data_IF_750042647448
#
_entry.id   IF_750042647448
#
_cell.length_a   1.000
_cell.length_b   1.000
_cell.length_c   1.000
_cell.angle_alpha   90.00
_cell.angle_beta   90.00
_cell.angle_gamma   90.00
#
_symmetry.space_group_name_H-M   'P 1'
#
loop_
_entity.id
_entity.type
_entity.pdbx_description
1 polymer ?
#
# COMPACT_ATOMS: atom_id res chain seq x y z
N UNK A 1 18.07 7.91 -14.69
CA UNK A 1 19.62 7.73 -13.49
C UNK A 1 20.28 8.83 -13.95
N UNK A 2 20.37 10.10 -12.81
CA UNK A 2 21.23 10.83 -12.69
C UNK A 2 22.65 10.43 -12.91
N UNK A 3 23.68 10.37 -13.83
CA UNK A 3 24.91 10.62 -14.00
C UNK A 3 25.44 11.95 -13.10
N UNK A 4 26.33 11.55 -12.21
CA UNK A 4 26.84 12.89 -11.26
C UNK A 4 28.12 12.97 -12.22
N UNK A 5 28.01 14.20 -12.88
CA UNK A 5 28.91 15.07 -13.26
C UNK A 5 30.50 14.86 -12.70
N UNK A 6 31.16 14.52 -13.63
CA UNK A 6 32.52 14.17 -12.77
C UNK A 6 33.34 15.70 -12.26
N UNK A 7 32.95 17.07 -12.71
CA UNK A 7 32.97 17.82 -11.38
C UNK A 7 32.45 18.35 -10.38
N UNK A 8 31.32 17.59 -10.38
CA UNK A 8 30.66 17.44 -9.03
C UNK A 8 31.48 16.37 -7.85
N UNK A 9 32.06 15.26 -8.96
CA UNK A 9 32.86 13.93 -7.99
C UNK A 9 34.27 14.95 -7.49
N UNK A 10 34.93 15.37 -8.16
CA UNK A 10 35.86 15.90 -8.28
C UNK A 10 36.03 17.16 -7.15
N UNK A 11 34.74 18.20 -6.97
CA UNK A 11 34.70 19.02 -6.06
C UNK A 11 34.07 18.63 -4.87
N UNK A 12 33.40 17.63 -4.75
CA UNK A 12 32.98 16.11 -3.18
C UNK A 12 34.16 16.17 -2.51
N UNK A 13 35.32 15.80 -3.52
CA UNK A 13 36.43 14.41 -2.80
C UNK A 13 37.44 15.93 -2.95
N UNK A 14 37.73 16.71 -3.42
CA UNK A 14 38.57 17.57 -3.15
C UNK A 14 38.61 18.66 -1.88
N UNK A 15 37.06 19.11 -1.56
CA UNK A 15 36.43 20.07 -0.70
C UNK A 15 36.35 18.90 0.68
N UNK A 16 36.69 17.68 0.77
CA UNK A 16 36.16 16.87 2.01
C UNK A 16 37.29 17.03 3.01
N UNK A 17 37.26 17.24 3.96
CA UNK A 17 37.74 17.37 5.04
C UNK A 17 39.50 16.26 4.66
N UNK A 18 40.48 16.68 5.74
CA UNK A 18 42.23 16.07 5.04
C UNK A 18 41.82 14.58 5.80
N UNK A 19 41.93 13.64 5.72
CA UNK A 19 41.82 12.32 5.99
C UNK A 19 40.21 11.54 5.34
N UNK A 20 39.41 12.48 5.22
CA UNK A 20 38.53 11.51 4.41
C UNK A 20 38.50 11.50 2.98
N UNK A 21 38.90 11.85 2.23
CA UNK A 21 38.65 12.52 0.71
C UNK A 21 38.95 11.02 0.30
N UNK A 22 39.87 10.15 0.49
CA UNK A 22 39.68 8.33 0.31
C UNK A 22 38.23 7.65 0.58
N UNK A 23 37.81 8.16 1.47
CA UNK A 23 37.03 7.23 2.02
C UNK A 23 35.22 7.95 1.14
N UNK A 24 35.61 9.43 0.76
CA UNK A 24 34.29 10.14 0.14
C UNK A 24 34.57 9.72 -1.28
N UNK A 25 35.85 9.36 -2.05
CA UNK A 25 35.85 9.05 -3.38
C UNK A 25 35.43 8.14 -3.63
N UNK A 26 35.56 6.56 -1.79
CA UNK A 26 35.51 5.26 -2.41
C UNK A 26 33.97 5.29 -2.56
N UNK A 27 33.44 5.93 -1.83
CA UNK A 27 31.61 5.96 -1.76
C UNK A 27 31.01 6.25 -2.77
N UNK A 28 31.76 7.28 -3.45
CA UNK A 28 31.39 7.71 -4.94
C UNK A 28 31.54 6.84 -5.53
N UNK A 29 33.32 6.52 -5.78
CA UNK A 29 33.41 5.38 -6.82
C UNK A 29 32.44 4.11 -6.72
N UNK A 30 31.94 3.60 -5.74
CA UNK A 30 30.49 2.67 -5.74
C UNK A 30 29.83 2.89 -6.32
N UNK A 31 29.17 4.42 -6.15
CA UNK A 31 27.72 5.19 -6.56
C UNK A 31 27.87 4.64 -8.33
N UNK A 32 29.62 4.78 -8.79
CA UNK A 32 29.14 4.37 -10.01
C UNK A 32 29.46 3.18 -10.98
N UNK A 33 29.69 1.97 -9.74
CA UNK A 33 29.85 0.81 -10.11
C UNK A 33 29.13 0.17 -9.79
N UNK A 34 28.01 0.15 -9.16
CA UNK A 34 26.51 -0.55 -9.79
C UNK A 34 26.36 -0.53 -11.14
N UNK A 35 26.90 -0.78 -11.90
CA UNK A 35 26.57 -1.87 -13.37
C UNK A 35 26.78 -3.11 -13.79
N UNK A 36 26.83 -4.01 -12.36
CA UNK A 36 26.34 -5.24 -12.02
C UNK A 36 24.48 -4.65 -12.42
N UNK A 37 23.85 -5.45 -14.24
CA UNK A 37 22.61 -4.91 -14.10
C UNK A 37 22.24 -5.50 -12.95
N UNK A 38 21.01 -4.60 -12.29
CA UNK A 38 20.23 -5.32 -10.69
C UNK A 38 19.14 -6.02 -11.62
N UNK A 39 18.67 -6.69 -11.55
CA UNK A 39 17.68 -7.29 -12.18
C UNK A 39 16.71 -6.24 -11.82
N UNK A 40 16.08 -5.51 -13.07
CA UNK A 40 15.28 -4.31 -12.81
C UNK A 40 14.08 -4.73 -11.97
N UNK A 41 14.14 -3.92 -11.24
CA UNK A 41 12.76 -4.74 -9.70
C UNK A 41 11.85 -5.23 -10.26
N UNK A 42 11.58 -5.93 -10.13
CA UNK A 42 10.30 -6.82 -10.98
C UNK A 42 8.86 -6.47 -10.29
N UNK A 43 8.49 -5.12 -11.00
CA UNK A 43 7.18 -4.26 -10.10
C UNK A 43 5.99 -5.56 -10.67
N UNK A 44 5.31 -6.03 -9.86
CA UNK A 44 4.56 -6.71 -9.82
C UNK A 44 3.18 -5.52 -10.46
N UNK A 45 2.99 -5.40 -11.16
CA UNK A 45 2.14 -4.18 -11.41
C UNK A 45 0.76 -4.98 -11.29
N UNK A 46 -0.69 -5.15 -10.54
CA UNK A 46 -1.91 -4.65 -10.88
C UNK A 46 -2.23 -3.88 -11.89
N UNK A 47 -3.41 -4.18 -12.87
CA UNK A 47 -3.18 -3.50 -14.16
C UNK A 47 -5.01 -3.39 -13.89
N UNK A 48 -6.08 -4.73 -13.76
CA UNK A 48 -6.95 -4.66 -13.71
C UNK A 48 -7.42 -6.37 -13.26
N UNK A 49 -9.03 -6.51 -12.71
CA UNK A 49 -9.18 -7.98 -12.04
C UNK A 49 -9.12 -8.70 -13.23
N UNK A 50 -9.05 -8.53 -14.22
CA UNK A 50 -9.02 -9.59 -15.04
C UNK A 50 -7.39 -10.70 -15.28
N UNK A 51 -6.13 -9.43 -14.75
CA UNK A 51 -4.98 -10.20 -14.46
C UNK A 51 -4.60 -10.51 -13.22
N UNK A 52 -5.93 -10.55 -12.55
CA UNK A 52 -5.56 -10.38 -11.32
C UNK A 52 -5.01 -11.99 -10.23
N UNK A 53 -5.49 -13.23 -10.90
CA UNK A 53 -5.11 -14.18 -10.49
C UNK A 53 -3.33 -14.79 -10.31
N UNK A 54 -3.10 -14.33 -12.33
CA UNK A 54 -1.59 -14.22 -12.45
C UNK A 54 -0.89 -13.35 -11.66
N UNK A 55 -0.80 -12.18 -11.59
CA UNK A 55 -0.48 -11.33 -10.59
C UNK A 55 -0.48 -12.13 -9.12
N UNK A 56 -1.47 -12.16 -8.63
CA UNK A 56 -1.47 -12.75 -7.64
C UNK A 56 -0.54 -13.71 -6.94
N UNK A 57 -0.13 -14.52 -8.24
CA UNK A 57 0.71 -15.83 -8.02
C UNK A 57 2.00 -15.36 -8.21
N UNK A 58 2.07 -14.43 -8.71
CA UNK A 58 3.63 -14.21 -8.74
C UNK A 58 3.96 -13.07 -7.69
N UNK A 59 2.94 -12.13 -7.47
CA UNK A 59 3.36 -11.10 -6.18
C UNK A 59 3.58 -12.34 -4.73
N UNK A 60 2.81 -13.13 -4.89
CA UNK A 60 2.83 -14.01 -3.84
C UNK A 60 4.04 -14.60 -3.78
N UNK A 61 4.91 -15.13 -4.92
CA UNK A 61 6.53 -15.23 -4.81
C UNK A 61 7.16 -14.37 -4.36
N UNK A 62 6.80 -13.43 -5.05
CA UNK A 62 8.00 -12.06 -4.29
C UNK A 62 7.94 -12.22 -2.81
N UNK A 63 6.36 -12.59 -2.26
CA UNK A 63 6.11 -12.35 -0.81
C UNK A 63 6.94 -13.65 -0.27
N UNK A 64 7.82 -14.39 -0.88
CA UNK A 64 7.99 -16.18 -0.03
C UNK A 64 6.76 -16.70 0.32
N UNK A 65 5.34 -16.53 -0.62
CA UNK A 65 4.33 -17.01 0.00
C UNK A 65 3.76 -17.72 -1.23
N UNK A 66 4.84 -18.80 -1.64
CA UNK A 66 4.51 -19.63 -2.77
C UNK A 66 3.19 -20.36 -2.99
N UNK A 67 2.56 -20.51 -4.02
CA UNK A 67 1.08 -21.54 -4.15
C UNK A 67 0.13 -21.10 -3.65
N UNK A 68 -0.23 -19.79 -3.04
CA UNK A 68 -1.09 -19.00 -2.41
C UNK A 68 -2.16 -19.04 -3.73
N UNK A 69 -3.59 -18.93 -3.95
CA UNK A 69 -4.07 -18.72 -4.63
C UNK A 69 -5.08 -17.76 -4.18
N UNK A 70 -6.18 -16.73 -4.56
CA UNK A 70 -6.97 -16.12 -4.17
C UNK A 70 -8.40 -16.60 -3.47
N UNK A 71 -8.84 -16.26 -2.17
CA UNK A 71 -9.56 -16.52 -1.78
C UNK A 71 -10.46 -16.42 -2.45
N UNK A 72 -11.89 -17.36 -2.44
CA UNK A 72 -13.04 -17.49 -2.88
C UNK A 72 -13.96 -15.93 -2.82
N UNK A 73 -14.50 -15.69 -3.67
CA UNK A 73 -14.77 -14.24 -3.97
C UNK A 73 -14.60 -13.02 -4.26
N UNK A 74 -13.57 -13.06 -4.08
CA UNK A 74 -11.88 -12.02 -4.28
C UNK A 74 -12.25 -11.51 -5.48
N UNK A 75 -12.25 -12.07 -6.57
CA UNK A 75 -12.02 -11.37 -7.86
C UNK A 75 -13.76 -11.41 -8.26
N UNK A 76 -14.41 -11.72 -7.62
CA UNK A 76 -15.54 -11.19 -7.85
C UNK A 76 -15.99 -10.13 -7.32
N UNK A 77 -15.17 -10.10 -6.22
CA UNK A 77 -15.17 -8.50 -5.97
C UNK A 77 -14.61 -7.69 -6.18
N UNK A 78 -13.81 -7.67 -6.73
CA UNK A 78 -12.69 -6.77 -7.80
C UNK A 78 -13.38 -6.22 -8.68
N UNK A 79 -14.16 -7.13 -9.59
CA UNK A 79 -15.28 -6.93 -10.61
C UNK A 79 -16.25 -6.18 -10.07
N UNK A 80 -16.59 -6.29 -9.14
CA UNK A 80 -17.59 -5.37 -8.68
C UNK A 80 -17.34 -3.87 -8.53
N UNK A 81 -16.04 -3.82 -7.61
CA UNK A 81 -15.81 -2.50 -7.67
C UNK A 81 -14.99 -1.71 -9.25
N UNK A 82 -14.62 -2.60 -10.01
CA UNK A 82 -14.67 -2.53 -11.26
C UNK A 82 -16.01 -1.07 -11.81
N UNK A 83 -16.91 -1.68 -11.63
CA UNK A 83 -18.38 -1.44 -12.18
C UNK A 83 -19.42 -0.98 -11.51
N UNK A 84 -18.34 -0.05 -10.46
CA UNK A 84 -19.60 0.82 -9.31
C UNK A 84 -18.78 2.23 -10.00
N UNK A 85 -19.85 2.93 -9.48
CA UNK A 85 -19.72 4.45 -10.15
C UNK A 85 -18.88 5.36 -9.30
N UNK A 86 -17.86 5.69 -9.35
CA UNK A 86 -16.80 6.40 -8.04
C UNK A 86 -16.71 7.72 -8.69
N UNK A 87 -17.52 8.57 -8.19
CA UNK A 87 -17.63 9.94 -7.92
C UNK A 87 -17.04 11.12 -7.33
N UNK A 88 -15.76 10.68 -6.09
CA UNK A 88 -14.99 11.16 -5.37
C UNK A 88 -13.75 11.26 -5.51
N UNK A 89 -13.38 12.53 -5.05
CA UNK A 89 -11.95 12.47 -5.39
C UNK A 89 -11.17 11.90 -4.29
N UNK A 90 -9.80 11.58 -4.83
CA UNK A 90 -8.75 10.59 -3.47
C UNK A 90 -9.47 9.45 -3.74
N UNK A 91 -10.11 8.87 -4.11
CA UNK A 91 -10.16 7.74 -4.31
C UNK A 91 -9.26 6.51 -5.22
N UNK A 92 -8.67 5.20 -4.30
CA UNK A 92 -7.76 4.91 -4.88
C UNK A 92 -8.27 3.90 -6.51
N UNK A 93 -6.95 4.12 -7.42
CA UNK A 93 -7.62 3.29 -8.67
C UNK A 93 -7.27 2.06 -8.75
N UNK A 94 -8.00 1.05 -9.92
CA UNK A 94 -8.17 -0.02 -10.21
C UNK A 94 -7.04 -0.97 -9.86
N UNK A 95 -5.51 -0.55 -10.14
CA UNK A 95 -4.41 -1.06 -9.76
C UNK A 95 -4.20 -1.24 -8.16
N UNK A 96 -4.32 0.21 -7.71
CA UNK A 96 -4.01 0.05 -6.43
C UNK A 96 -5.12 -1.18 -5.32
N UNK A 97 -6.48 -0.49 -5.48
CA UNK A 97 -7.30 -2.21 -4.94
C UNK A 97 -7.09 -3.53 -5.33
N UNK A 98 -6.56 -3.85 -6.71
CA UNK A 98 -6.30 -4.62 -6.82
C UNK A 98 -4.64 -5.33 -6.04
N UNK A 99 -3.97 -4.00 -6.24
CA UNK A 99 -2.54 -4.66 -5.19
C UNK A 99 -3.21 -4.84 -3.42
N UNK A 100 -3.64 -3.87 -3.44
CA UNK A 100 -4.11 -3.90 -1.84
C UNK A 100 -4.59 -5.23 -1.56
N UNK A 101 -5.61 -6.25 -2.22
CA UNK A 101 -6.36 -6.56 -1.83
C UNK A 101 -5.45 -7.86 -1.72
N UNK A 102 -4.43 -8.03 -2.73
CA UNK A 102 -3.42 -9.11 -2.73
C UNK A 102 -2.49 -9.41 -1.63
N UNK A 103 -2.23 -8.07 -1.64
CA UNK A 103 -1.03 -8.13 -0.06
C UNK A 103 -1.94 -8.31 0.72
N UNK A 104 -2.84 -8.07 1.44
CA UNK A 104 -3.89 -8.13 2.31
C UNK A 104 -3.86 -9.63 2.49
N UNK A 105 -4.63 -10.48 1.49
CA UNK A 105 -4.90 -11.73 1.04
C UNK A 105 -3.60 -12.98 1.28
N UNK A 106 -2.48 -12.34 0.65
CA UNK A 106 -0.87 -12.95 0.74
C UNK A 106 -0.72 -13.07 2.39
N UNK A 107 -0.46 -11.61 2.38
CA UNK A 107 -0.01 -11.54 4.19
C UNK A 107 -0.49 -12.10 5.00
N UNK A 108 -2.05 -12.37 5.10
CA UNK A 108 -3.18 -12.69 6.06
C UNK A 108 -2.97 -11.89 7.28
N UNK A 109 -2.65 -10.62 7.31
CA UNK A 109 -2.57 -10.25 8.56
C UNK A 109 -4.12 -10.37 9.58
N UNK A 110 -4.06 -10.29 10.78
CA UNK A 110 -5.24 -10.33 12.07
C UNK A 110 -5.56 -8.45 11.77
N UNK A 111 -4.55 -7.53 12.00
CA UNK A 111 -4.65 -6.37 12.39
C UNK A 111 -4.29 -4.96 11.51
N UNK A 112 -4.80 -4.23 10.68
CA UNK A 112 -4.32 -3.61 9.22
C UNK A 112 -4.26 -2.39 10.63
N UNK A 113 -3.60 -0.93 10.36
CA UNK A 113 -3.69 0.46 10.81
C UNK A 113 -3.20 0.98 9.26
N UNK A 114 -4.70 1.75 9.42
CA UNK A 114 -4.78 2.59 8.22
C UNK A 114 -4.52 4.45 8.48
N UNK A 115 -3.62 5.18 7.80
CA UNK A 115 -3.32 6.03 8.13
C UNK A 115 -4.14 7.21 7.18
N UNK A 116 -4.99 7.60 7.14
CA UNK A 116 -5.81 8.63 6.22
C UNK A 116 -7.07 7.80 6.14
N UNK A 117 -8.35 8.15 6.65
CA UNK A 117 -9.33 6.83 6.36
C UNK A 117 -10.23 7.79 4.80
N UNK A 118 -10.36 9.31 4.78
CA UNK A 118 -10.84 9.78 3.68
C UNK A 118 -12.34 9.69 3.95
N UNK A 119 -12.38 8.75 2.50
CA UNK A 119 -14.49 8.47 2.04
C UNK A 119 -14.12 7.10 2.83
N UNK A 120 -12.86 6.45 3.09
CA UNK A 120 -13.16 5.10 3.95
C UNK A 120 -13.17 3.53 2.70
N UNK A 121 -12.80 4.55 0.95
CA UNK A 121 -12.53 3.36 0.26
C UNK A 121 -11.38 2.13 0.17
N UNK A 122 -10.33 2.57 0.77
CA UNK A 122 -9.40 1.66 0.66
C UNK A 122 -9.06 0.53 2.28
N UNK A 123 -9.91 1.41 3.52
CA UNK A 123 -10.27 0.36 4.58
C UNK A 123 -11.36 -0.52 4.14
N UNK A 124 -12.61 -0.27 3.62
CA UNK A 124 -13.72 -1.22 2.89
C UNK A 124 -12.55 -2.65 2.43
N UNK A 125 -11.89 -2.26 1.32
CA UNK A 125 -11.14 -2.97 0.42
C UNK A 125 -10.31 -4.03 1.49
N UNK A 126 -9.65 -3.60 2.14
CA UNK A 126 -8.76 -4.05 3.51
C UNK A 126 -9.67 -4.66 4.37
N UNK A 127 -10.88 -4.31 4.80
CA UNK A 127 -11.67 -5.27 5.19
C UNK A 127 -12.16 -6.81 4.94
N UNK A 128 -12.53 -6.47 3.44
CA UNK A 128 -13.02 -7.14 2.81
C UNK A 128 -12.25 -8.38 2.55
N UNK A 129 -11.10 -8.04 2.21
CA UNK A 129 -9.94 -9.16 1.98
C UNK A 129 -9.66 -10.05 3.11
N UNK A 130 -9.32 -9.31 4.40
CA UNK A 130 -9.24 -9.85 5.32
C UNK A 130 -10.42 -10.79 5.99
N UNK A 131 -11.47 -10.53 5.73
CA UNK A 131 -12.44 -11.31 6.10
C UNK A 131 -12.66 -12.46 4.93
N UNK A 132 -12.56 -12.08 3.62
CA UNK A 132 -12.55 -13.55 3.23
C UNK A 132 -11.13 -14.69 3.37
N UNK A 133 -10.04 -14.19 3.90
CA UNK A 133 -9.02 -14.85 4.24
C UNK A 133 -9.26 -15.32 5.51
N UNK A 134 -9.70 -14.95 6.79
CA UNK A 134 -10.32 -15.48 7.61
C UNK A 134 -11.69 -16.25 7.80
N UNK A 135 -12.48 -15.48 7.23
CA UNK A 135 -13.67 -15.92 7.49
C UNK A 135 -14.33 -15.08 8.24
N UNK A 136 -15.66 -14.68 8.48
CA UNK A 136 -16.52 -13.81 9.25
C UNK A 136 -16.40 -14.30 10.43
N UNK A 137 -15.78 -15.01 10.73
CA UNK A 137 -16.42 -15.60 12.50
C UNK A 137 -14.69 -14.90 13.40
N UNK A 138 -13.83 -14.46 12.35
CA UNK A 138 -12.48 -14.31 12.33
C UNK A 138 -12.46 -12.72 13.27
N UNK A 139 -11.37 -12.97 13.80
CA UNK A 139 -10.96 -11.84 14.91
C UNK A 139 -10.12 -10.45 14.22
N UNK A 140 -10.48 -10.25 12.77
CA UNK A 140 -9.62 -9.45 12.21
C UNK A 140 -10.13 -7.93 11.90
N UNK A 141 -9.42 -6.90 12.28
CA UNK A 141 -9.95 -5.71 12.19
C UNK A 141 -8.75 -4.53 11.73
N UNK A 142 -9.93 -3.80 11.33
CA UNK A 142 -9.10 -2.84 10.10
C UNK A 142 -9.26 -1.47 11.45
N UNK A 143 -7.95 -1.10 11.61
CA UNK A 143 -8.08 0.67 12.63
C UNK A 143 -8.20 1.65 11.55
N UNK A 144 -8.60 2.55 11.36
CA UNK A 144 -8.26 3.81 10.44
C UNK A 144 -7.95 4.63 11.25
N UNK A 145 -7.03 6.03 10.92
CA UNK A 145 -6.46 6.53 12.23
C UNK A 145 -6.85 8.55 10.80
N UNK A 146 -8.01 9.00 11.05
CA UNK A 146 -7.37 10.48 10.56
C UNK A 146 -7.12 11.46 11.09
N UNK A 147 -6.57 11.66 10.27
CA UNK A 147 -5.29 13.44 11.06
C UNK A 147 -5.58 14.57 10.38
N UNK A 148 -7.01 14.79 9.63
CA UNK A 148 -7.49 16.02 9.36
C UNK A 148 -7.43 16.20 7.49
N UNK A 149 -8.29 15.38 7.10
CA UNK A 149 -8.19 15.74 5.41
C UNK A 149 -10.01 15.43 5.00
N UNK A 150 -10.99 16.24 5.46
CA UNK A 150 -12.05 16.13 4.55
C UNK A 150 -12.09 16.44 3.20
N UNK A 151 -12.06 15.91 2.74
CA UNK A 151 -12.50 15.74 1.08
C UNK A 151 -13.41 16.24 0.46
N UNK A 152 -14.53 16.09 1.13
CA UNK A 152 -16.30 16.38 1.04
C UNK A 152 -16.44 16.73 2.49
N UNK A 153 -17.00 18.34 2.56
CA UNK A 153 -17.92 18.53 4.09
C UNK A 153 -19.22 17.91 3.98
N UNK A 154 -19.58 17.78 3.19
CA UNK A 154 -21.12 17.03 3.24
C UNK A 154 -21.46 16.00 3.53
N UNK A 155 -20.26 14.97 3.36
CA UNK A 155 -20.61 13.41 3.94
C UNK A 155 -19.50 13.48 5.00
N UNK A 156 -19.69 12.49 5.95
CA UNK A 156 -18.74 11.98 6.76
C UNK A 156 -17.49 10.95 6.34
N UNK A 157 -16.82 11.39 7.00
CA UNK A 157 -15.64 10.62 7.01
C UNK A 157 -16.00 9.09 6.99
N UNK A 158 -15.29 8.13 6.42
CA UNK A 158 -15.55 7.00 6.07
C UNK A 158 -17.07 6.40 5.51
N UNK A 159 -17.74 7.28 4.69
CA UNK A 159 -18.99 6.72 4.37
C UNK A 159 -19.30 5.44 3.51
N UNK A 160 -18.26 5.38 2.69
CA UNK A 160 -18.18 4.08 1.44
C UNK A 160 -17.98 2.74 2.93
N UNK A 161 -17.59 2.82 3.53
CA UNK A 161 -17.21 1.78 4.24
C UNK A 161 -19.03 0.30 4.55
N UNK A 162 -19.94 1.52 5.03
CA UNK A 162 -21.41 0.68 5.24
C UNK A 162 -21.89 0.77 3.85
N UNK A 163 -21.53 1.15 2.34
CA UNK A 163 -21.74 1.19 0.97
C UNK A 163 -21.45 0.06 0.32
N UNK A 164 -19.97 0.09 0.57
CA UNK A 164 -19.18 -1.35 -0.12
C UNK A 164 -19.11 -2.97 0.59
N UNK A 165 -19.42 -2.83 1.54
CA UNK A 165 -19.45 -3.75 2.39
C UNK A 165 -19.89 -3.37 3.95
N UNK A 166 -21.40 -3.99 3.75
CA UNK A 166 -22.84 -3.65 4.68
C UNK A 166 -22.59 -4.52 5.49
N UNK A 167 -22.28 -5.69 5.56
CA UNK A 167 -22.12 -6.82 6.60
C UNK A 167 -20.75 -6.79 7.30
N UNK A 168 -19.84 -6.26 6.94
CA UNK A 168 -18.40 -5.86 7.49
C UNK A 168 -18.00 -4.98 8.04
N UNK A 169 -19.12 -3.70 8.49
CA UNK A 169 -18.91 -2.07 8.84
C UNK A 169 -18.62 -2.73 10.35
N UNK A 170 -18.96 -3.15 10.89
CA UNK A 170 -18.29 -3.65 12.43
C UNK A 170 -16.54 -4.29 12.51
N UNK A 171 -15.91 -4.31 11.73
CA UNK A 171 -14.50 -5.03 11.29
C UNK A 171 -13.44 -3.51 10.93
N UNK A 172 -13.98 -2.24 10.76
CA UNK A 172 -13.68 -1.04 10.64
C UNK A 172 -13.61 -0.35 11.63
N UNK A 173 -12.26 0.27 12.58
CA UNK A 173 -12.67 1.27 13.44
C UNK A 173 -12.30 2.56 13.06
N UNK A 174 -13.13 3.39 13.32
CA UNK A 174 -12.99 4.45 12.59
C UNK A 174 -12.30 5.70 13.95
N UNK A 175 -11.35 5.72 13.94
CA UNK A 175 -10.57 6.87 14.94
C UNK A 175 -10.35 8.45 14.44
N UNK A 176 -11.44 8.68 15.04
CA UNK A 176 -11.28 10.42 14.31
C UNK A 176 -10.80 11.46 15.70
N UNK A 177 -10.53 11.93 15.21
CA UNK A 177 -9.57 13.24 16.18
C UNK A 177 -10.09 13.98 17.23
N UNK A 178 -11.37 13.86 17.18
CA UNK A 178 -11.93 14.36 17.74
C UNK A 178 -12.26 13.74 19.56
N UNK A 179 -11.74 12.31 19.42
CA UNK A 179 -11.98 11.86 20.85
C UNK A 179 -10.25 10.90 21.15
N UNK A 180 -9.59 11.45 20.03
CA UNK A 180 -8.05 11.01 20.28
C UNK A 180 -7.16 11.81 21.32
N UNK A 181 -7.82 11.40 22.88
CA UNK A 181 -6.44 12.03 23.88
C UNK A 181 -4.84 11.46 23.47
N UNK A 182 -3.93 12.26 23.52
CA UNK A 182 -2.57 11.95 23.03
C UNK A 182 -2.59 11.12 24.73
N UNK A 183 -1.73 9.94 24.30
CA UNK A 183 -1.22 9.28 25.98
C UNK A 183 0.37 9.84 25.80
N UNK A 184 0.32 10.87 26.78
CA UNK A 184 1.88 11.41 27.32
C UNK A 184 2.68 10.27 28.01
N UNK A 185 3.93 10.17 27.25
CA UNK A 185 4.82 9.09 28.15
C UNK A 185 5.15 9.73 29.36
#
# INVERSE_FOLDING_TARGET
MLKIPLSLFLGAVRHAPRGHRISVARRLLSSFSDDLATPAAEVCEFKSPNDYGRNYAHFSALLGCHGKIPPAGEIEFLHFMLHRPVHHLGAIGCGDYCFLTALISILAPRRVIEIGTSTGFSAAVIAAAISRRHGNNSSGWVDTIDVRLKIDETRPIGFEIPELIPDLTAMVRLHIPHDATFVSE
#
